data_IF_820625553805
#
_entry.id   IF_820625553805
#
_cell.length_a   1.000
_cell.length_b   1.000
_cell.length_c   1.000
_cell.angle_alpha   90.00
_cell.angle_beta   90.00
_cell.angle_gamma   90.00
#
_symmetry.space_group_name_H-M   'P 1'
#
loop_
_entity.id
_entity.type
_entity.pdbx_description
1 polymer ?
#
# COMPACT_ATOMS: atom_id res chain seq x y z
N UNK A 1 28.29 15.79 -31.75
CA UNK A 1 27.56 17.13 -31.20
C UNK A 1 27.68 16.75 -29.91
N UNK A 2 27.45 15.57 -28.96
CA UNK A 2 27.56 15.56 -27.49
C UNK A 2 28.78 16.09 -26.77
N UNK A 3 30.15 15.26 -27.07
CA UNK A 3 31.60 15.63 -27.29
C UNK A 3 31.62 17.41 -26.92
N UNK A 4 31.63 18.00 -28.12
CA UNK A 4 31.21 19.64 -28.26
C UNK A 4 30.53 20.34 -27.22
N UNK A 5 29.38 19.89 -26.82
CA UNK A 5 28.32 20.49 -25.68
C UNK A 5 29.22 20.56 -24.45
N UNK A 6 29.39 19.21 -24.01
CA UNK A 6 30.26 18.71 -22.93
C UNK A 6 31.36 19.90 -22.48
N UNK A 7 32.16 19.82 -23.38
CA UNK A 7 33.63 20.98 -23.67
C UNK A 7 33.20 22.15 -23.34
N UNK A 8 32.07 23.04 -23.99
CA UNK A 8 31.19 24.10 -23.77
C UNK A 8 30.90 24.43 -22.47
N UNK A 9 29.89 23.27 -21.98
CA UNK A 9 29.62 23.14 -20.36
C UNK A 9 30.22 23.28 -19.40
N UNK A 10 30.07 24.12 -18.15
CA UNK A 10 30.45 24.67 -17.13
C UNK A 10 30.77 23.33 -16.26
N UNK A 11 31.14 23.55 -15.18
CA UNK A 11 30.79 22.50 -14.22
C UNK A 11 29.56 22.63 -13.47
N UNK A 12 28.71 21.34 -13.93
CA UNK A 12 27.74 21.18 -13.04
C UNK A 12 27.22 20.58 -11.89
N UNK A 13 26.28 21.62 -11.24
CA UNK A 13 26.40 21.85 -9.89
C UNK A 13 25.58 20.43 -9.42
N UNK A 14 26.36 20.14 -8.21
CA UNK A 14 25.31 18.49 -8.31
C UNK A 14 24.13 18.86 -7.60
N UNK A 15 23.34 18.34 -7.92
CA UNK A 15 21.88 18.69 -7.32
C UNK A 15 21.24 17.73 -5.78
N UNK A 16 22.28 16.83 -5.80
CA UNK A 16 22.20 16.06 -4.92
C UNK A 16 22.69 17.07 -3.77
N UNK A 17 22.70 16.98 -2.19
CA UNK A 17 23.40 17.03 -0.82
C UNK A 17 24.69 16.41 -0.77
N UNK A 18 25.49 17.55 -0.63
CA UNK A 18 26.90 16.72 -0.31
C UNK A 18 27.32 15.80 0.73
N UNK A 19 26.26 15.41 1.76
CA UNK A 19 26.72 14.52 2.81
C UNK A 19 26.02 13.16 2.33
N UNK A 20 24.79 13.25 1.35
CA UNK A 20 24.38 12.17 0.76
C UNK A 20 25.11 11.50 -0.41
N UNK A 21 25.69 12.22 -1.28
CA UNK A 21 26.94 11.80 -1.78
C UNK A 21 28.00 10.97 -2.12
N UNK A 22 28.54 11.78 -0.38
CA UNK A 22 29.52 11.05 0.33
C UNK A 22 29.51 9.76 1.18
N UNK A 23 27.83 9.60 1.85
CA UNK A 23 27.50 8.57 2.29
C UNK A 23 27.01 7.09 1.70
N UNK A 24 26.58 7.62 0.42
CA UNK A 24 26.18 6.23 -0.76
C UNK A 24 27.76 5.86 -1.45
N UNK A 25 28.60 6.84 -1.12
CA UNK A 25 29.71 7.10 -2.40
C UNK A 25 29.42 7.06 -3.75
N UNK A 26 29.22 8.07 -4.25
CA UNK A 26 28.18 7.83 -5.54
C UNK A 26 29.66 9.44 -5.89
N UNK A 27 29.67 9.10 -7.44
CA UNK A 27 30.47 9.97 -8.44
C UNK A 27 29.79 11.36 -8.31
N UNK A 28 30.26 12.41 -8.37
CA UNK A 28 30.06 13.30 -8.22
C UNK A 28 29.14 14.12 -9.47
N UNK A 29 28.25 14.33 -9.92
CA UNK A 29 27.13 14.72 -11.22
C UNK A 29 27.57 15.11 -12.36
N UNK A 30 29.10 15.93 -12.35
CA UNK A 30 29.41 16.59 -13.39
C UNK A 30 29.95 15.45 -14.24
N UNK A 31 31.04 15.07 -13.42
CA UNK A 31 31.81 13.87 -13.53
C UNK A 31 31.08 12.40 -14.18
N UNK A 32 29.99 11.82 -13.54
CA UNK A 32 29.16 11.13 -13.77
C UNK A 32 28.67 10.98 -15.34
N UNK A 33 27.79 12.63 -15.53
CA UNK A 33 27.28 13.05 -16.78
C UNK A 33 28.25 13.28 -18.06
N UNK A 34 29.97 13.14 -17.74
CA UNK A 34 31.16 12.87 -18.82
C UNK A 34 30.80 11.74 -19.16
N UNK A 35 31.60 10.64 -17.90
CA UNK A 35 31.92 9.63 -17.78
C UNK A 35 30.75 8.73 -18.34
N UNK A 36 29.46 8.83 -18.52
CA UNK A 36 28.38 7.98 -19.12
C UNK A 36 28.51 8.18 -20.75
N UNK A 37 28.88 9.21 -20.95
CA UNK A 37 29.06 9.22 -22.49
C UNK A 37 30.43 9.14 -23.30
N UNK A 38 31.46 9.36 -22.59
CA UNK A 38 33.34 9.25 -22.75
C UNK A 38 33.80 8.66 -21.62
N UNK A 39 33.91 7.95 -20.99
CA UNK A 39 34.38 7.14 -20.25
C UNK A 39 35.39 6.83 -20.76
N UNK A 40 36.61 6.85 -19.77
CA UNK A 40 38.12 6.66 -20.01
C UNK A 40 38.48 5.28 -19.06
N UNK A 41 37.89 4.68 -18.56
CA UNK A 41 37.52 3.23 -18.09
C UNK A 41 36.19 2.71 -17.83
N UNK A 42 36.05 1.08 -17.85
CA UNK A 42 34.91 0.64 -17.65
C UNK A 42 34.44 0.94 -16.13
N UNK A 43 35.42 1.09 -15.35
CA UNK A 43 35.25 1.35 -13.77
C UNK A 43 34.68 2.85 -13.79
N UNK A 44 34.86 4.02 -14.48
CA UNK A 44 34.16 5.06 -14.53
C UNK A 44 33.10 4.74 -15.15
N UNK A 45 32.59 4.17 -16.22
CA UNK A 45 31.12 3.87 -17.21
C UNK A 45 30.22 3.37 -15.76
N UNK A 46 30.64 2.44 -14.69
CA UNK A 46 29.99 1.55 -13.71
C UNK A 46 29.53 2.91 -12.94
N UNK A 47 30.63 3.60 -12.28
CA UNK A 47 30.28 4.89 -11.39
C UNK A 47 29.10 6.05 -12.44
N UNK A 48 29.84 6.09 -13.29
CA UNK A 48 28.20 6.82 -13.88
C UNK A 48 27.08 6.27 -14.14
N UNK A 49 26.93 5.24 -14.16
CA UNK A 49 26.00 4.24 -14.61
C UNK A 49 24.87 4.23 -12.91
N UNK A 50 25.79 4.07 -11.75
CA UNK A 50 25.63 3.97 -10.84
C UNK A 50 24.73 5.27 -10.14
N UNK A 51 25.40 6.22 -10.49
CA UNK A 51 25.31 7.36 -10.05
C UNK A 51 23.56 7.90 -10.64
N UNK A 52 23.55 7.78 -12.33
CA UNK A 52 22.52 8.44 -12.50
C UNK A 52 20.77 7.45 -12.13
N UNK A 53 21.33 6.18 -12.20
CA UNK A 53 20.45 5.25 -11.92
C UNK A 53 19.73 5.29 -9.91
N UNK A 54 20.88 6.11 -9.50
CA UNK A 54 20.22 6.37 -8.08
C UNK A 54 19.71 7.88 -8.11
N UNK A 55 20.20 8.42 -8.98
CA UNK A 55 19.63 9.61 -8.95
C UNK A 55 18.10 9.90 -9.42
N UNK A 56 17.72 9.26 -10.57
CA UNK A 56 16.49 9.06 -11.04
C UNK A 56 15.39 7.87 -9.93
N UNK A 57 16.29 7.02 -9.20
CA UNK A 57 15.27 6.09 -8.35
C UNK A 57 14.74 7.27 -7.10
N UNK A 58 16.11 8.31 -6.59
CA UNK A 58 15.99 8.75 -5.44
C UNK A 58 14.65 9.87 -5.58
N UNK A 59 14.74 10.62 -6.43
CA UNK A 59 13.72 11.76 -6.99
C UNK A 59 12.71 11.08 -7.10
N UNK A 60 12.51 10.16 -7.39
CA UNK A 60 10.71 9.29 -7.57
C UNK A 60 10.73 8.99 -6.03
N UNK A 61 11.55 8.33 -5.31
CA UNK A 61 10.95 7.82 -4.08
C UNK A 61 11.07 9.35 -3.37
N UNK A 62 11.82 10.61 -3.27
CA UNK A 62 11.65 11.32 -2.88
C UNK A 62 10.21 12.24 -2.81
N UNK A 63 9.86 11.73 -3.94
CA UNK A 63 8.03 12.12 -4.31
C UNK A 63 7.25 11.67 -3.87
N UNK A 64 7.34 10.30 -4.16
CA UNK A 64 6.33 9.35 -3.08
C UNK A 64 6.89 9.37 -1.44
N UNK A 65 7.53 10.09 -0.62
CA UNK A 65 7.96 10.05 0.29
C UNK A 65 7.35 11.28 0.66
N UNK A 66 7.54 12.61 0.14
CA UNK A 66 6.81 13.95 0.45
C UNK A 66 5.14 13.44 0.05
N UNK A 67 4.94 13.32 -0.91
CA UNK A 67 2.83 12.76 -0.62
C UNK A 67 2.84 11.68 0.64
N UNK A 68 3.24 10.88 0.46
CA UNK A 68 3.57 10.41 2.09
C UNK A 68 3.20 11.05 3.16
N UNK A 69 3.72 11.72 3.77
CA UNK A 69 4.28 12.38 4.79
C UNK A 69 2.95 13.95 4.30
N UNK A 70 2.99 14.40 3.15
CA UNK A 70 1.39 15.45 3.16
C UNK A 70 0.05 14.52 3.34
N UNK A 71 0.15 13.31 3.08
CA UNK A 71 -1.55 12.51 3.81
C UNK A 71 -1.51 12.19 4.79
N UNK A 72 -0.02 11.40 5.52
CA UNK A 72 -0.49 11.87 7.24
C UNK A 72 -0.30 12.74 7.67
N UNK A 73 -0.08 13.86 7.38
CA UNK A 73 -0.25 15.08 8.24
C UNK A 73 -1.46 16.08 7.97
N UNK A 74 -2.13 15.69 6.75
CA UNK A 74 -3.33 16.70 6.03
C UNK A 74 -4.72 15.96 6.81
N UNK A 75 -4.63 14.28 6.80
CA UNK A 75 -5.63 13.83 6.95
C UNK A 75 -5.67 13.27 8.47
N UNK A 76 -6.91 13.59 9.31
CA UNK A 76 -6.97 12.84 10.78
C UNK A 76 -7.48 11.20 10.13
N UNK A 77 -6.93 10.34 10.33
CA UNK A 77 -7.70 9.16 10.39
C UNK A 77 -8.22 8.75 11.42
N UNK A 78 -9.03 7.19 11.67
CA UNK A 78 -9.52 7.20 12.59
C UNK A 78 -8.58 6.07 13.73
N UNK A 79 -8.70 5.96 14.86
CA UNK A 79 -8.37 4.79 15.45
C UNK A 79 -9.27 4.05 15.46
N UNK A 80 -8.51 2.77 15.62
CA UNK A 80 -9.91 1.82 16.02
C UNK A 80 -9.72 1.12 17.16
N UNK A 81 -10.11 0.42 17.50
CA UNK A 81 -10.63 -0.83 18.73
C UNK A 81 -10.18 -1.97 18.14
N UNK A 82 -8.91 -2.40 18.60
CA UNK A 82 -8.06 -3.85 18.07
C UNK A 82 -9.01 -4.94 18.59
N UNK A 83 -9.54 -5.13 19.86
CA UNK A 83 -9.98 -6.01 20.68
C UNK A 83 -11.82 -6.06 20.33
N UNK A 84 -11.94 -7.43 20.12
CA UNK A 84 -13.84 -7.05 19.86
C UNK A 84 -14.30 -8.52 19.35
N UNK A 85 -15.48 -8.77 19.51
CA UNK A 85 -16.30 -10.50 19.87
C UNK A 85 -15.72 -10.54 18.26
N UNK A 86 -15.88 -10.16 16.85
CA UNK A 86 -15.75 -10.64 15.81
C UNK A 86 -14.69 -10.96 15.16
N UNK A 87 -13.31 -10.41 16.11
CA UNK A 87 -11.44 -10.84 15.80
C UNK A 87 -11.76 -11.74 16.53
N UNK A 88 -12.37 -12.37 17.99
CA UNK A 88 -12.12 -13.48 19.14
C UNK A 88 -13.08 -14.67 17.83
N UNK A 89 -14.29 -13.73 17.43
CA UNK A 89 -14.58 -14.96 16.46
C UNK A 89 -13.95 -15.40 15.43
N UNK A 90 -13.65 -14.98 14.57
CA UNK A 90 -12.70 -14.82 13.38
C UNK A 90 -11.73 -16.58 13.66
N UNK A 91 -10.93 -15.71 14.68
CA UNK A 91 -9.45 -17.04 14.96
C UNK A 91 -9.88 -17.93 15.48
N UNK A 92 -11.40 -18.17 16.59
CA UNK A 92 -11.89 -18.81 16.76
C UNK A 92 -12.79 -20.29 15.80
N UNK A 93 -13.21 -19.75 14.97
CA UNK A 93 -13.92 -20.52 13.78
C UNK A 93 -12.83 -20.90 12.63
N UNK A 94 -11.48 -20.85 12.38
CA UNK A 94 -10.51 -20.69 11.46
C UNK A 94 -9.87 -22.62 12.17
N UNK A 95 -10.43 -22.74 10.62
CA UNK A 95 -9.66 -24.58 11.10
C UNK A 95 -8.49 -24.53 11.07
N UNK A 96 -7.52 -23.79 11.40
CA UNK A 96 -5.81 -23.78 11.53
C UNK A 96 -5.56 -22.77 12.24
N UNK A 97 -4.26 -23.05 12.94
CA UNK A 97 -3.81 -21.72 13.41
C UNK A 97 -2.94 -20.68 12.57
N UNK A 98 -2.84 -19.62 12.60
CA UNK A 98 -2.23 -18.40 12.05
C UNK A 98 -1.18 -18.59 11.89
N UNK A 99 0.01 -18.45 10.57
CA UNK A 99 1.17 -18.83 10.62
C UNK A 99 1.95 -17.74 11.43
N UNK A 100 3.16 -17.46 11.75
CA UNK A 100 3.94 -16.43 12.89
C UNK A 100 4.33 -15.27 11.85
N UNK A 101 3.92 -15.38 10.07
CA UNK A 101 4.31 -14.41 9.40
C UNK A 101 2.90 -13.61 8.89
N UNK A 102 1.43 -14.58 9.65
CA UNK A 102 0.79 -13.89 9.41
C UNK A 102 0.27 -12.88 11.20
N UNK A 103 0.59 -14.06 11.86
CA UNK A 103 0.53 -12.97 12.74
C UNK A 103 0.89 -11.89 13.13
N UNK A 104 2.86 -11.64 12.69
CA UNK A 104 3.32 -10.39 12.68
C UNK A 104 2.82 -9.56 11.77
N UNK A 105 2.40 -9.64 10.56
CA UNK A 105 1.52 -9.25 9.42
C UNK A 105 0.07 -8.37 10.35
N UNK A 106 -0.33 -8.97 10.94
CA UNK A 106 -1.43 -8.32 11.32
C UNK A 106 -1.45 -7.64 12.53
N UNK A 107 -0.39 -8.00 13.30
CA UNK A 107 0.38 -7.28 14.59
C UNK A 107 0.89 -5.38 14.42
N UNK A 108 1.11 -5.50 12.83
CA UNK A 108 2.01 -4.38 12.40
C UNK A 108 0.66 -3.93 12.14
N UNK A 109 -0.09 -4.02 11.09
CA UNK A 109 -1.88 -3.80 10.78
C UNK A 109 -2.11 -2.94 12.43
N UNK A 110 -2.58 -3.97 13.14
CA UNK A 110 -3.32 -3.22 14.37
C UNK A 110 -2.49 -1.96 14.65
N UNK A 111 -1.07 -2.25 14.87
CA UNK A 111 -0.51 -0.82 15.60
C UNK A 111 -0.20 -0.06 14.89
N UNK A 112 -0.84 0.11 13.28
CA UNK A 112 -1.06 1.21 12.11
C UNK A 112 -2.51 1.65 12.62
N UNK A 113 -3.48 0.91 12.78
CA UNK A 113 -5.14 1.22 13.12
C UNK A 113 -5.37 1.65 13.76
N UNK A 114 -4.42 1.61 15.25
CA UNK A 114 -4.92 2.15 16.62
C UNK A 114 -4.47 3.34 16.49
N UNK A 115 -3.88 4.20 15.20
CA UNK A 115 -3.42 5.41 15.43
C UNK A 115 -4.45 6.21 14.87
N UNK A 116 -4.42 7.58 15.39
CA UNK A 116 -5.82 8.61 14.23
C UNK A 116 -4.84 9.23 13.08
N UNK A 117 -4.56 8.24 12.33
CA UNK A 117 -3.67 8.42 10.78
C UNK A 117 -4.11 7.55 10.12
N UNK A 118 -4.37 7.92 8.34
CA UNK A 118 -4.77 6.95 7.70
C UNK A 118 -3.70 5.96 7.55
N UNK A 119 -4.01 4.32 7.29
CA UNK A 119 -3.13 3.81 6.98
C UNK A 119 -2.85 3.48 5.67
N UNK A 120 -2.22 2.76 5.36
CA UNK A 120 -1.48 2.85 3.80
C UNK A 120 -0.65 1.69 3.73
N UNK A 121 -0.90 0.62 3.61
CA UNK A 121 0.23 -0.66 4.16
C UNK A 121 0.05 -1.76 2.58
N UNK A 122 0.88 -2.25 2.40
CA UNK A 122 1.14 -3.07 1.04
C UNK A 122 1.64 -3.96 2.03
N UNK A 123 0.41 -5.15 1.50
CA UNK A 123 0.68 -6.10 1.73
C UNK A 123 1.25 -7.79 0.79
N UNK A 124 2.54 -8.38 0.97
CA UNK A 124 2.95 -8.67 0.17
C UNK A 124 3.44 -10.06 0.29
N UNK A 125 3.37 -11.35 -0.27
CA UNK A 125 3.37 -12.56 -0.18
C UNK A 125 3.09 -13.45 -1.28
N UNK A 126 3.28 -14.83 -1.39
CA UNK A 126 3.12 -15.95 -2.22
C UNK A 126 1.83 -16.01 -2.49
N UNK A 127 1.55 -16.63 -3.56
CA UNK A 127 0.04 -17.37 -3.35
C UNK A 127 -0.10 -18.42 -2.42
N UNK A 128 -1.32 -18.37 -2.38
CA UNK A 128 -1.34 -19.05 -1.18
C UNK A 128 -0.95 -18.74 0.17
N UNK A 129 -0.19 -17.57 0.52
CA UNK A 129 0.03 -17.50 1.87
C UNK A 129 -1.36 -16.88 2.84
N UNK A 130 -2.06 -16.95 2.19
CA UNK A 130 -3.31 -16.58 3.36
C UNK A 130 -3.00 -15.22 3.31
N UNK A 131 -2.84 -13.72 2.27
CA UNK A 131 -3.17 -12.56 2.55
C UNK A 131 -4.73 -12.32 2.86
N UNK A 132 -5.49 -13.02 2.39
CA UNK A 132 -6.96 -12.83 2.48
C UNK A 132 -7.35 -12.62 4.01
N UNK A 133 -6.66 -13.82 4.92
CA UNK A 133 -7.17 -13.61 6.20
C UNK A 133 -6.64 -12.44 7.22
N UNK A 134 -5.57 -12.01 7.01
CA UNK A 134 -4.59 -10.75 7.11
C UNK A 134 -5.78 -9.33 6.61
N UNK A 135 -6.21 -9.44 5.64
CA UNK A 135 -7.50 -8.40 4.87
C UNK A 135 -8.58 -8.52 5.59
N UNK A 136 -9.52 -9.73 5.68
CA UNK A 136 -10.22 -10.08 6.78
C UNK A 136 -10.26 -9.18 8.52
N UNK A 137 -9.18 -9.69 8.88
CA UNK A 137 -8.68 -9.25 10.20
C UNK A 137 -8.95 -7.74 10.11
N UNK A 138 -8.12 -6.86 9.38
CA UNK A 138 -8.59 -5.57 8.73
C UNK A 138 -9.74 -4.51 9.02
N UNK A 139 -10.04 -5.82 7.89
CA UNK A 139 -11.74 -5.42 7.85
C UNK A 139 -12.49 -5.51 9.15
N UNK A 140 -12.88 -6.54 9.64
CA UNK A 140 -12.99 -6.79 10.91
C UNK A 140 -12.81 -5.68 11.85
N UNK A 141 -11.58 -5.57 12.26
CA UNK A 141 -11.04 -3.98 13.22
C UNK A 141 -12.43 -3.27 12.83
N UNK A 142 -12.13 -2.90 11.83
CA UNK A 142 -12.77 -1.64 11.44
C UNK A 142 -14.11 -1.73 11.71
N UNK A 143 -15.12 -2.75 11.07
CA UNK A 143 -16.24 -2.62 11.67
C UNK A 143 -16.67 -3.40 12.74
N UNK A 144 -15.44 -3.85 13.80
CA UNK A 144 -16.33 -3.75 15.08
C UNK A 144 -15.69 -2.18 15.86
N UNK A 145 -15.30 -1.23 15.40
CA UNK A 145 -14.96 -0.07 16.17
C UNK A 145 -16.56 0.65 15.36
N UNK A 146 -17.56 0.01 14.79
CA UNK A 146 -18.83 0.97 14.27
C UNK A 146 -18.46 1.51 12.85
N UNK A 147 -17.21 0.67 12.06
CA UNK A 147 -16.49 1.37 10.77
C UNK A 147 -17.13 0.57 9.23
N UNK A 148 -17.35 1.06 8.71
CA UNK A 148 -17.42 -0.06 6.87
C UNK A 148 -16.19 -0.34 6.51
N UNK A 149 -16.05 -1.66 5.87
CA UNK A 149 -14.68 -2.11 5.38
C UNK A 149 -15.40 -1.99 3.67
N UNK A 150 -14.70 -2.01 2.95
CA UNK A 150 -14.63 -2.36 1.48
C UNK A 150 -13.30 -3.10 0.97
N UNK A 151 -13.80 -4.28 0.10
CA UNK A 151 -12.54 -4.65 -0.48
C UNK A 151 -12.81 -4.94 -1.93
N UNK A 152 -11.64 -4.18 -2.74
CA UNK A 152 -11.84 -4.20 -4.13
C UNK A 152 -10.72 -5.28 -4.89
N UNK A 153 -11.37 -5.14 -6.17
CA UNK A 153 -10.89 -6.76 -7.00
C UNK A 153 -10.41 -5.71 -8.13
N UNK A 154 -9.52 -6.39 -8.95
CA UNK A 154 -9.31 -5.67 -10.52
C UNK A 154 -10.51 -6.31 -11.63
N UNK A 155 -11.02 -6.96 -11.23
CA UNK A 155 -12.11 -7.87 -11.88
C UNK A 155 -13.12 -8.56 -11.29
N UNK A 156 -14.38 -8.72 -12.36
CA UNK A 156 -15.50 -9.21 -11.31
C UNK A 156 -15.33 -11.09 -10.54
N UNK A 157 -14.25 -11.07 -11.71
CA UNK A 157 -14.31 -12.76 -11.33
C UNK A 157 -13.64 -12.39 -9.77
N UNK A 158 -12.64 -11.94 -9.91
CA UNK A 158 -11.68 -11.96 -8.57
C UNK A 158 -12.55 -11.56 -7.50
N UNK A 159 -13.32 -10.28 -7.51
CA UNK A 159 -14.25 -10.11 -6.32
C UNK A 159 -15.31 -10.92 -5.62
N UNK A 160 -15.64 -11.87 -6.77
CA UNK A 160 -16.13 -13.12 -6.88
C UNK A 160 -15.95 -14.21 -5.63
N UNK A 161 -14.27 -14.61 -6.08
CA UNK A 161 -13.40 -15.38 -5.38
C UNK A 161 -13.42 -15.07 -3.87
N UNK A 162 -13.30 -13.66 -4.46
CA UNK A 162 -12.60 -13.08 -2.73
C UNK A 162 -14.05 -13.18 -1.68
N UNK A 163 -15.13 -12.76 -2.44
CA UNK A 163 -16.44 -13.00 -1.67
C UNK A 163 -16.71 -14.29 -1.12
N UNK A 164 -16.34 -15.54 -2.08
CA UNK A 164 -16.64 -17.11 -1.59
C UNK A 164 -15.38 -17.04 -0.41
N UNK A 165 -14.15 -16.86 -0.90
CA UNK A 165 -13.22 -16.98 0.70
C UNK A 165 -13.32 -16.30 1.81
N UNK A 166 -13.67 -15.22 1.91
CA UNK A 166 -14.31 -14.23 3.02
C UNK A 166 -15.35 -15.03 3.56
N UNK A 167 -16.69 -15.30 2.65
CA UNK A 167 -17.63 -16.10 3.48
C UNK A 167 -17.48 -17.08 4.11
N UNK A 168 -16.38 -17.90 3.30
CA UNK A 168 -15.90 -19.58 4.13
C UNK A 168 -15.40 -19.25 5.46
N UNK A 169 -14.42 -17.95 5.32
CA UNK A 169 -14.32 -17.79 6.56
C UNK A 169 -14.69 -16.91 8.17
N UNK A 170 -15.82 -16.40 7.71
CA UNK A 170 -16.78 -15.72 8.38
C UNK A 170 -17.42 -16.71 8.83
N UNK A 171 -18.14 -17.93 8.25
CA UNK A 171 -18.92 -18.65 8.63
C UNK A 171 -20.77 -18.25 7.83
N UNK A 172 -21.83 -18.84 7.57
CA UNK A 172 -23.16 -18.21 7.63
C UNK A 172 -23.39 -17.56 8.64
N UNK A 173 -23.71 -16.28 8.44
CA UNK A 173 -24.71 -15.34 9.34
C UNK A 173 -23.75 -14.70 10.03
N UNK A 174 -22.26 -14.47 9.59
CA UNK A 174 -21.61 -13.58 10.57
C UNK A 174 -21.60 -11.96 10.41
N UNK A 175 -21.78 -11.49 9.51
CA UNK A 175 -22.19 -9.76 8.82
C UNK A 175 -23.30 -9.96 7.86
N UNK A 176 -24.46 -9.41 8.08
CA UNK A 176 -25.41 -9.01 7.27
C UNK A 176 -25.14 -8.31 5.79
N UNK A 177 -23.99 -7.63 5.69
CA UNK A 177 -23.26 -6.86 4.50
C UNK A 177 -22.47 -7.92 3.18
N UNK A 178 -22.18 -8.85 3.68
CA UNK A 178 -21.69 -10.11 2.80
C UNK A 178 -22.56 -10.67 1.67
N UNK A 179 -24.28 -10.51 2.32
CA UNK A 179 -25.28 -11.10 1.68
C UNK A 179 -25.36 -9.96 0.45
N UNK A 180 -25.63 -8.66 0.85
CA UNK A 180 -25.56 -7.63 -0.22
C UNK A 180 -24.49 -7.97 -1.16
N UNK A 181 -23.48 -7.84 -1.30
CA UNK A 181 -22.27 -8.44 -2.33
C UNK A 181 -22.62 -9.07 -3.03
N UNK A 182 -23.30 -10.22 -2.96
CA UNK A 182 -23.57 -11.88 -3.74
C UNK A 182 -25.01 -12.14 -4.26
N UNK A 183 -25.90 -11.18 -3.99
CA UNK A 183 -26.96 -10.78 -4.51
C UNK A 183 -26.78 -10.38 -6.11
N UNK A 184 -25.55 -9.75 -6.38
CA UNK A 184 -25.50 -9.04 -7.66
C UNK A 184 -25.95 -9.70 -8.86
N UNK A 185 -26.97 -9.57 -9.24
CA UNK A 185 -27.80 -9.58 -10.81
C UNK A 185 -27.26 -7.95 -11.46
N UNK A 186 -26.35 -7.83 -11.97
CA UNK A 186 -25.36 -6.85 -13.04
C UNK A 186 -26.02 -5.42 -12.66
N UNK A 187 -25.62 -4.58 -12.98
CA UNK A 187 -25.34 -3.30 -12.86
C UNK A 187 -26.14 -1.91 -11.74
N UNK A 188 -27.31 -2.91 -10.85
CA UNK A 188 -27.80 -2.42 -10.06
C UNK A 188 -27.41 -2.65 -8.58
N UNK A 189 -26.71 -3.43 -8.37
CA UNK A 189 -25.72 -3.53 -7.05
C UNK A 189 -25.04 -2.01 -6.73
N UNK A 190 -24.14 -1.81 -8.21
CA UNK A 190 -23.52 -0.74 -7.40
C UNK A 190 -24.19 0.48 -7.76
N UNK A 191 -24.75 0.85 -8.45
CA UNK A 191 -25.68 1.95 -8.29
C UNK A 191 -26.38 1.86 -6.60
N UNK A 192 -26.95 0.89 -6.31
CA UNK A 192 -27.39 0.72 -4.63
C UNK A 192 -26.56 0.81 -3.67
N UNK A 193 -25.00 0.73 -3.67
CA UNK A 193 -23.95 1.14 -2.82
C UNK A 193 -23.92 2.70 -2.85
N UNK A 194 -23.82 3.35 -4.10
CA UNK A 194 -23.68 4.71 -4.42
C UNK A 194 -25.02 5.58 -3.71
N UNK A 195 -25.92 5.10 -3.80
CA UNK A 195 -27.79 5.65 -3.68
C UNK A 195 -28.03 5.15 -2.69
N UNK A 196 -27.19 3.93 -1.65
CA UNK A 196 -27.70 3.91 -0.25
C UNK A 196 -27.34 4.78 -0.20
N UNK A 197 -28.51 5.93 0.89
CA UNK A 197 -28.16 6.83 2.03
C UNK A 197 -27.64 6.34 3.26
N UNK A 198 -26.55 6.66 3.66
CA UNK A 198 -25.62 6.18 5.16
C UNK A 198 -27.29 5.88 5.97
N UNK A 199 -27.33 5.04 7.38
CA UNK A 199 -28.21 4.98 7.87
C UNK A 199 -27.79 5.98 8.63
N UNK A 200 -29.35 6.37 9.23
CA UNK A 200 -29.33 7.84 9.75
C UNK A 200 -28.18 7.91 10.76
N UNK A 201 -27.85 7.17 11.63
CA UNK A 201 -26.54 7.09 12.83
C UNK A 201 -25.71 7.23 12.56
N UNK A 202 -25.26 6.49 11.39
CA UNK A 202 -24.00 6.70 10.85
C UNK A 202 -22.81 8.30 10.80
N UNK A 203 -22.12 8.48 11.37
CA UNK A 203 -21.42 9.42 11.60
C UNK A 203 -20.87 9.86 10.44
N UNK A 204 -20.25 11.35 10.81
CA UNK A 204 -20.18 11.71 9.37
C UNK A 204 -18.36 10.88 8.86
N UNK A 205 -18.42 9.88 7.73
CA UNK A 205 -16.74 9.82 7.30
C UNK A 205 -17.37 8.28 6.96
N UNK A 206 -17.81 7.61 5.66
CA UNK A 206 -17.44 6.63 4.99
C UNK A 206 -16.38 6.67 4.71
N UNK A 207 -14.50 6.21 5.64
CA UNK A 207 -13.40 6.02 4.76
C UNK A 207 -13.20 4.93 4.41
N UNK A 208 -12.22 4.76 3.25
CA UNK A 208 -12.16 3.78 2.24
C UNK A 208 -10.78 3.39 2.79
N UNK A 209 -10.84 2.53 2.79
CA UNK A 209 -9.57 1.24 2.95
C UNK A 209 -9.01 1.03 1.82
N UNK A 210 -7.84 1.35 0.74
CA UNK A 210 -7.14 0.57 -0.12
C UNK A 210 -6.41 -0.30 0.16
N UNK A 211 -6.77 -1.61 -0.20
CA UNK A 211 -5.72 -3.26 -0.01
C UNK A 211 -5.72 -3.52 -1.01
N UNK A 212 -4.40 -3.17 -1.37
CA UNK A 212 -3.77 -3.20 -2.82
C UNK A 212 -3.26 -5.02 -2.82
N UNK A 213 -3.69 -5.84 -3.37
CA UNK A 213 -3.00 -7.24 -3.55
C UNK A 213 -2.27 -7.34 -5.21
N UNK A 214 -1.33 -6.98 -4.79
CA UNK A 214 -0.30 -7.88 -5.96
C UNK A 214 0.04 -9.50 -6.17
N UNK A 215 -0.40 -9.98 -7.47
CA UNK A 215 0.00 -11.03 -7.57
C UNK A 215 1.60 -11.05 -7.45
#
# INVERSE_FOLDING_TARGET
LVWRALERLPALPDPMPENLVRAESLEPFDLAIRNIHFPGSQAELAGAIQRLKFDELFVLELGLAFRKHRVERAETGVAHELDGPLIERLYRTLPFDPTDAQRRATAEIDAAMARPRPMNVLLQGDVGSGKTLVAVHAALVAIGSGHQAAIMAPTEVLAGQHFQQVAALLGSGAIPYLELASSGKGDSAQASLLEADPPAEAGPGVRYFDLYFTQ
#
